data_IF_065577393404
#
_entry.id   IF_065577393404
#
_cell.length_a   1.000
_cell.length_b   1.000
_cell.length_c   1.000
_cell.angle_alpha   90.00
_cell.angle_beta   90.00
_cell.angle_gamma   90.00
#
_symmetry.space_group_name_H-M   'P 1'
#
loop_
_entity.id
_entity.type
_entity.pdbx_description
1 polymer ?
#
# COMPACT_ATOMS: atom_id res chain seq x y z
N UNK A 1 -83.41 -0.81 2.04
CA UNK A 1 -83.04 -1.40 2.81
C UNK A 1 -81.26 -2.14 2.43
N UNK A 2 -80.35 -1.29 3.00
CA UNK A 2 -78.94 -1.15 2.95
C UNK A 2 -78.17 -2.90 3.26
N UNK A 3 -77.11 -3.29 2.32
CA UNK A 3 -76.09 -4.49 2.12
C UNK A 3 -74.65 -4.30 2.43
N UNK A 4 -74.66 -3.39 3.27
CA UNK A 4 -73.23 -2.87 3.99
C UNK A 4 -72.24 -4.57 3.51
N UNK A 5 -71.78 -5.17 2.32
CA UNK A 5 -71.07 -6.38 2.23
C UNK A 5 -69.41 -5.87 2.71
N UNK A 6 -69.07 -6.29 4.07
CA UNK A 6 -67.85 -5.35 4.65
C UNK A 6 -66.84 -6.25 3.83
N UNK A 7 -65.82 -6.00 3.91
CA UNK A 7 -64.64 -6.28 2.22
C UNK A 7 -63.57 -5.99 4.28
N UNK A 8 -63.32 -7.29 4.86
CA UNK A 8 -62.55 -7.05 5.27
C UNK A 8 -61.30 -6.67 5.47
N UNK A 9 -60.38 -6.01 6.12
CA UNK A 9 -59.13 -5.91 5.73
C UNK A 9 -58.27 -7.11 5.51
N UNK A 10 -58.39 -8.15 6.17
CA UNK A 10 -57.91 -9.96 5.95
C UNK A 10 -58.24 -10.20 5.00
N UNK A 11 -59.38 -9.64 3.94
CA UNK A 11 -59.77 -10.60 2.88
C UNK A 11 -58.73 -9.82 1.46
N UNK A 12 -58.30 -8.41 2.10
CA UNK A 12 -57.62 -7.48 0.90
C UNK A 12 -56.40 -7.98 1.26
N UNK A 13 -55.33 -8.30 2.61
CA UNK A 13 -54.29 -8.76 2.83
C UNK A 13 -53.86 -10.32 2.27
N UNK A 14 -55.23 -11.35 2.66
CA UNK A 14 -54.95 -12.32 1.57
C UNK A 14 -54.63 -12.50 0.58
N UNK A 15 -55.41 -11.32 -0.44
CA UNK A 15 -55.14 -11.14 -2.01
C UNK A 15 -54.01 -10.75 -2.02
N UNK A 16 -53.52 -9.92 -1.40
CA UNK A 16 -52.28 -9.33 -1.67
C UNK A 16 -51.09 -10.45 -1.04
N UNK A 17 -51.27 -10.41 0.15
CA UNK A 17 -50.01 -11.77 -0.06
C UNK A 17 -50.32 -12.82 -1.07
N UNK A 18 -50.94 -13.35 -0.93
CA UNK A 18 -51.14 -14.46 -2.19
C UNK A 18 -50.87 -14.00 -3.60
N UNK A 19 -51.13 -12.70 -3.99
CA UNK A 19 -50.40 -11.95 -5.24
C UNK A 19 -49.09 -11.97 -5.42
N UNK A 20 -48.65 -11.62 -3.87
CA UNK A 20 -46.76 -11.48 -3.64
C UNK A 20 -46.51 -12.30 -4.18
N UNK A 21 -47.10 -13.51 -3.02
CA UNK A 21 -45.93 -15.01 -3.52
C UNK A 21 -46.44 -15.28 -5.14
N UNK A 22 -47.53 -15.77 -5.74
CA UNK A 22 -47.62 -15.77 -7.14
C UNK A 22 -46.67 -14.63 -7.56
N UNK A 23 -45.97 -13.86 -7.60
CA UNK A 23 -45.48 -12.15 -8.12
C UNK A 23 -43.75 -13.04 -7.71
N UNK A 24 -43.44 -13.29 -6.71
CA UNK A 24 -42.28 -13.90 -6.23
C UNK A 24 -41.76 -15.21 -6.47
N UNK A 25 -42.74 -16.24 -6.95
CA UNK A 25 -42.23 -16.93 -7.75
C UNK A 25 -42.14 -16.86 -9.18
N UNK A 26 -42.73 -16.11 -9.70
CA UNK A 26 -42.42 -15.98 -11.30
C UNK A 26 -41.20 -15.39 -11.39
N UNK A 27 -40.59 -14.69 -10.11
CA UNK A 27 -39.33 -14.45 -10.47
C UNK A 27 -37.96 -14.35 -10.17
N UNK A 28 -38.22 -15.93 -9.28
CA UNK A 28 -37.34 -16.62 -8.76
C UNK A 28 -36.54 -17.22 -9.63
N UNK A 29 -36.50 -17.33 -11.21
CA UNK A 29 -35.98 -18.15 -12.12
C UNK A 29 -34.48 -17.48 -12.10
N UNK A 30 -33.98 -16.26 -11.83
CA UNK A 30 -32.78 -15.68 -12.21
C UNK A 30 -31.66 -15.76 -10.58
N UNK A 31 -30.96 -16.24 -10.87
CA UNK A 31 -30.20 -17.04 -9.92
C UNK A 31 -29.05 -15.95 -8.87
N UNK A 32 -29.31 -14.68 -9.06
CA UNK A 32 -28.51 -13.87 -8.32
C UNK A 32 -29.00 -12.80 -7.39
N UNK A 33 -30.88 -13.37 -7.30
CA UNK A 33 -31.09 -13.06 -6.10
C UNK A 33 -31.26 -13.29 -4.46
N UNK A 34 -30.98 -14.66 -4.28
CA UNK A 34 -31.66 -15.16 -3.22
C UNK A 34 -30.83 -14.90 -2.25
N UNK A 35 -29.73 -14.06 -2.28
CA UNK A 35 -29.12 -13.63 -1.05
C UNK A 35 -29.45 -11.87 -0.66
N UNK A 36 -30.17 -11.18 -1.92
CA UNK A 36 -30.69 -10.32 -1.77
C UNK A 36 -32.45 -10.34 -1.04
N UNK A 37 -33.17 -11.41 -1.52
CA UNK A 37 -33.99 -11.70 -0.54
C UNK A 37 -33.87 -12.70 0.75
N UNK A 38 -32.94 -12.87 0.99
CA UNK A 38 -32.06 -12.84 2.39
C UNK A 38 -32.02 -11.92 3.55
N UNK A 39 -31.29 -11.02 3.21
CA UNK A 39 -31.18 -9.74 3.46
C UNK A 39 -32.38 -8.52 3.56
N UNK A 40 -33.39 -8.73 2.70
CA UNK A 40 -34.86 -8.02 2.82
C UNK A 40 -35.61 -7.63 3.99
N UNK A 41 -35.99 -8.74 3.98
CA UNK A 41 -36.75 -9.36 4.68
C UNK A 41 -36.15 -10.12 5.92
N UNK A 42 -34.90 -10.36 6.27
CA UNK A 42 -34.35 -10.53 7.64
C UNK A 42 -34.24 -9.10 8.04
N UNK A 43 -33.95 -8.03 7.46
CA UNK A 43 -34.11 -6.84 8.05
C UNK A 43 -35.32 -6.14 8.73
N UNK A 44 -36.36 -6.43 7.53
CA UNK A 44 -38.01 -6.31 7.62
C UNK A 44 -38.62 -7.06 8.98
N UNK A 45 -38.24 -8.29 9.05
CA UNK A 45 -38.83 -9.11 10.21
C UNK A 45 -38.04 -8.52 11.71
N UNK A 46 -37.01 -7.88 10.96
CA UNK A 46 -36.08 -7.63 12.56
C UNK A 46 -36.83 -6.32 12.95
N UNK A 47 -37.45 -5.60 12.30
CA UNK A 47 -38.03 -4.02 12.32
C UNK A 47 -39.71 -4.15 12.95
N UNK A 48 -40.26 -5.19 12.69
CA UNK A 48 -41.46 -5.65 12.72
C UNK A 48 -41.60 -6.16 14.32
N UNK A 49 -40.77 -7.28 14.18
CA UNK A 49 -41.17 -7.71 15.51
C UNK A 49 -40.34 -7.77 16.85
N UNK A 50 -39.93 -6.66 17.23
CA UNK A 50 -39.33 -6.02 17.99
C UNK A 50 -37.78 -6.04 18.87
N UNK A 51 -37.14 -6.06 17.53
CA UNK A 51 -35.34 -6.36 17.72
C UNK A 51 -35.21 -4.81 17.18
N UNK A 52 -34.45 -3.90 18.25
CA UNK A 52 -34.70 -2.31 17.89
C UNK A 52 -34.37 -2.14 16.34
N UNK A 53 -34.97 -1.84 15.99
CA UNK A 53 -35.20 -0.36 14.62
C UNK A 53 -33.76 0.36 14.88
N UNK A 54 -32.76 -0.70 13.95
CA UNK A 54 -31.88 0.66 13.58
C UNK A 54 -32.34 1.21 12.12
N UNK A 55 -32.37 3.07 13.01
CA UNK A 55 -33.22 3.77 12.13
C UNK A 55 -31.33 3.45 11.06
N UNK A 56 -32.13 3.68 9.89
CA UNK A 56 -31.02 3.46 8.77
C UNK A 56 -30.83 5.10 8.62
N UNK A 57 -29.87 5.98 8.95
CA UNK A 57 -29.44 7.15 9.76
C UNK A 57 -27.78 6.88 9.62
N UNK A 58 -27.09 7.74 9.17
CA UNK A 58 -25.73 7.89 9.34
C UNK A 58 -25.01 8.46 10.64
N UNK A 59 -25.64 8.43 11.82
CA UNK A 59 -24.92 8.11 13.06
C UNK A 59 -24.77 6.78 13.86
N UNK A 60 -23.64 6.95 14.19
CA UNK A 60 -23.28 5.53 14.35
C UNK A 60 -23.90 5.28 16.02
N UNK A 61 -24.23 3.57 15.85
CA UNK A 61 -24.52 3.52 16.94
C UNK A 61 -23.98 3.33 18.31
N UNK A 62 -24.00 2.89 19.43
CA UNK A 62 -23.03 3.53 20.46
C UNK A 62 -22.15 2.37 20.58
N UNK A 63 -21.31 2.40 19.55
CA UNK A 63 -19.93 1.53 18.86
C UNK A 63 -18.91 2.05 19.57
N UNK A 64 -17.84 1.46 19.86
CA UNK A 64 -16.30 1.97 20.20
C UNK A 64 -16.19 3.30 19.29
N UNK A 65 -15.42 4.42 19.49
CA UNK A 65 -14.84 5.46 18.52
C UNK A 65 -13.20 4.85 18.41
N UNK A 66 -13.08 4.98 17.00
CA UNK A 66 -11.83 5.08 16.59
C UNK A 66 -10.83 6.17 16.89
N UNK A 67 -9.65 5.79 17.89
CA UNK A 67 -8.33 6.71 17.63
C UNK A 67 -7.49 6.60 17.01
N UNK A 68 -7.20 7.92 16.00
CA UNK A 68 -6.17 8.07 14.63
C UNK A 68 -4.82 8.50 15.37
N UNK A 69 -3.92 8.48 16.61
CA UNK A 69 -3.09 9.34 17.35
C UNK A 69 -1.89 8.68 16.41
N UNK A 70 -1.56 7.46 15.94
CA UNK A 70 -0.38 6.80 15.02
C UNK A 70 -0.93 6.92 13.40
N UNK A 71 -1.93 7.58 13.16
CA UNK A 71 -2.46 7.86 11.84
C UNK A 71 -3.30 6.82 11.40
N UNK A 72 -3.85 6.68 9.86
CA UNK A 72 -4.52 5.63 9.10
C UNK A 72 -5.58 6.05 8.11
N UNK A 73 -6.36 5.29 8.00
CA UNK A 73 -7.13 5.63 7.04
C UNK A 73 -8.52 5.23 7.39
N UNK A 74 -9.10 6.02 7.86
CA UNK A 74 -10.87 5.91 8.58
C UNK A 74 -11.16 4.64 7.95
N UNK A 75 -11.76 3.62 9.03
CA UNK A 75 -12.83 2.82 8.59
C UNK A 75 -11.71 1.43 7.70
N UNK A 76 -11.15 1.57 7.22
CA UNK A 76 -10.04 0.76 6.68
C UNK A 76 -8.77 0.05 7.66
N UNK A 77 -8.27 1.19 8.11
CA UNK A 77 -7.06 0.39 9.26
C UNK A 77 -7.18 0.32 10.82
N UNK A 78 -6.62 -1.03 10.63
CA UNK A 78 -6.89 -1.22 12.46
C UNK A 78 -6.66 -0.27 13.23
N UNK A 79 -7.78 0.48 13.77
CA UNK A 79 -7.45 1.44 14.62
C UNK A 79 -8.00 1.07 16.00
N UNK A 80 -7.38 1.59 17.09
CA UNK A 80 -7.66 1.31 18.80
C UNK A 80 -8.78 2.22 18.63
N UNK A 81 -10.07 1.22 19.55
CA UNK A 81 -11.17 2.15 19.42
C UNK A 81 -11.51 2.09 21.25
N UNK A 82 -12.11 3.14 21.66
CA UNK A 82 -12.35 3.43 22.98
C UNK A 82 -13.80 3.93 23.37
N UNK A 83 -14.72 3.05 24.26
CA UNK A 83 -16.19 3.19 24.52
C UNK A 83 -15.68 4.95 24.82
N UNK A 84 -16.61 5.62 24.36
CA UNK A 84 -16.64 7.36 24.70
C UNK A 84 -18.46 7.50 25.04
N UNK A 85 -18.99 8.83 25.41
CA UNK A 85 -20.26 9.21 25.77
C UNK A 85 -20.27 9.77 24.69
N UNK A 86 -21.85 9.62 23.52
CA UNK A 86 -21.55 10.45 22.34
C UNK A 86 -21.96 11.91 22.55
N UNK A 87 -21.80 12.42 23.28
CA UNK A 87 -22.19 13.56 23.73
C UNK A 87 -20.62 14.71 23.42
N UNK A 88 -20.07 14.09 23.62
CA UNK A 88 -18.37 14.55 23.36
C UNK A 88 -18.26 14.62 21.78
N UNK A 89 -19.27 14.19 20.84
CA UNK A 89 -19.21 15.06 19.45
C UNK A 89 -19.90 15.80 18.76
N UNK A 90 -21.06 16.40 20.13
CA UNK A 90 -22.23 17.74 19.70
C UNK A 90 -21.40 18.47 19.08
N UNK A 91 -19.93 18.98 19.36
CA UNK A 91 -19.58 20.31 19.08
C UNK A 91 -18.29 19.73 18.36
N UNK A 92 -17.78 18.18 17.35
CA UNK A 92 -16.68 17.89 16.94
C UNK A 92 -16.52 18.39 15.58
N UNK A 93 -14.90 18.93 15.63
CA UNK A 93 -15.30 19.63 14.04
C UNK A 93 -15.42 18.23 13.28
N UNK A 94 -15.35 19.04 11.74
CA UNK A 94 -15.61 17.90 10.35
C UNK A 94 -14.26 18.58 9.72
N UNK A 95 -13.41 17.54 9.21
CA UNK A 95 -12.33 17.82 8.05
C UNK A 95 -12.17 17.00 6.68
N UNK A 96 -13.57 17.32 6.12
CA UNK A 96 -13.87 16.22 5.02
C UNK A 96 -13.13 16.71 3.46
N UNK A 97 -12.55 18.08 3.68
CA UNK A 97 -12.07 19.43 3.31
C UNK A 97 -10.59 19.21 3.36
N UNK A 98 -9.95 18.60 4.49
CA UNK A 98 -8.54 18.40 4.98
C UNK A 98 -8.49 19.29 6.35
N UNK A 99 -7.50 18.90 6.64
CA UNK A 99 -7.13 20.35 7.93
C UNK A 99 -5.99 20.33 8.73
N UNK A 100 -5.48 20.59 9.91
CA UNK A 100 -5.28 20.23 10.95
C UNK A 100 -5.47 20.49 12.33
N UNK A 101 -5.44 19.16 12.96
CA UNK A 101 -6.10 18.88 14.21
C UNK A 101 -4.92 19.42 15.01
N UNK A 102 -5.33 19.81 15.86
CA UNK A 102 -4.42 20.63 17.09
C UNK A 102 -3.72 19.35 18.12
N UNK A 103 -4.44 19.59 19.70
CA UNK A 103 -4.45 18.37 20.39
C UNK A 103 -5.04 17.90 20.26
N UNK A 104 -5.16 16.76 21.16
CA UNK A 104 -6.24 15.56 21.43
C UNK A 104 -7.38 15.99 21.45
N UNK A 105 -8.11 15.87 20.24
CA UNK A 105 -10.05 16.32 20.08
C UNK A 105 -10.48 15.34 19.53
N UNK A 106 -11.95 15.08 19.51
CA UNK A 106 -13.03 14.18 19.16
C UNK A 106 -12.98 15.35 17.84
N UNK A 107 -12.84 14.31 16.56
CA UNK A 107 -13.19 14.86 15.24
C UNK A 107 -14.21 13.89 14.39
N UNK A 108 -14.98 14.90 13.51
CA UNK A 108 -16.17 13.07 12.73
C UNK A 108 -15.68 13.55 11.38
N UNK A 109 -14.78 12.05 11.19
CA UNK A 109 -14.40 11.68 9.87
C UNK A 109 -15.66 10.98 9.08
N UNK A 110 -14.98 10.89 7.38
CA UNK A 110 -15.87 10.27 6.42
C UNK A 110 -14.82 8.48 6.70
N UNK A 111 -15.44 7.57 6.47
CA UNK A 111 -14.75 6.81 5.82
C UNK A 111 -13.65 6.87 4.51
N UNK A 112 -12.74 6.63 4.65
CA UNK A 112 -11.60 7.12 3.32
C UNK A 112 -10.66 7.71 3.59
N UNK A 113 -11.34 8.99 4.63
CA UNK A 113 -10.21 9.91 5.25
C UNK A 113 -9.11 8.94 5.64
N UNK A 114 -7.86 10.24 5.81
CA UNK A 114 -6.60 9.90 5.93
C UNK A 114 -6.24 10.56 7.15
N UNK A 115 -5.59 10.53 8.35
CA UNK A 115 -5.04 11.15 9.86
C UNK A 115 -3.62 10.71 9.43
N UNK A 116 -2.84 11.99 9.20
CA UNK A 116 -1.35 11.64 9.03
C UNK A 116 -0.69 12.72 10.31
N UNK A 117 0.33 12.00 10.87
CA UNK A 117 0.45 12.61 12.61
C UNK A 117 1.81 13.66 11.37
N UNK A 118 2.36 14.93 12.40
CA UNK A 118 3.54 15.46 12.19
C UNK A 118 4.42 14.89 11.57
N UNK A 119 5.31 13.89 12.01
CA UNK A 119 6.15 13.18 11.35
C UNK A 119 5.74 12.91 10.14
N UNK A 120 5.07 12.17 9.60
CA UNK A 120 4.46 12.06 8.58
C UNK A 120 4.54 12.89 7.49
N UNK A 121 3.65 13.95 8.13
CA UNK A 121 3.61 15.09 7.08
C UNK A 121 5.22 15.77 6.74
N UNK A 122 6.32 15.82 7.89
CA UNK A 122 7.13 16.49 7.60
C UNK A 122 8.09 15.39 6.59
N UNK A 123 7.92 14.11 6.45
CA UNK A 123 8.64 13.42 5.55
C UNK A 123 7.70 13.47 4.46
N UNK A 124 6.39 13.57 3.86
CA UNK A 124 5.59 13.95 2.83
C UNK A 124 5.85 14.95 2.21
N UNK A 125 6.19 16.22 2.87
CA UNK A 125 6.77 17.75 2.55
C UNK A 125 8.04 17.63 2.34
N UNK A 126 9.20 16.68 2.87
CA UNK A 126 10.41 16.43 2.59
C UNK A 126 10.44 15.84 1.03
N UNK A 127 9.87 14.87 0.91
CA UNK A 127 9.63 13.81 -0.66
C UNK A 127 9.09 15.24 -1.52
N UNK A 128 7.83 15.78 -0.96
CA UNK A 128 7.24 16.78 -2.64
C UNK A 128 8.22 17.82 -2.64
N UNK A 129 9.22 18.24 -1.57
CA UNK A 129 10.22 19.55 -1.34
C UNK A 129 11.72 19.06 -2.64
N UNK A 130 11.61 18.00 -2.28
CA UNK A 130 12.75 17.28 -3.17
C UNK A 130 12.04 16.87 -4.52
N UNK A 131 11.11 16.72 -4.93
CA UNK A 131 10.59 16.57 -6.60
C UNK A 131 9.99 18.00 -7.02
N UNK A 132 9.91 19.06 -5.82
CA UNK A 132 9.91 20.22 -6.74
C UNK A 132 11.03 21.44 -6.98
N UNK A 133 11.83 21.05 -6.39
CA UNK A 133 13.90 21.77 -6.65
C UNK A 133 14.37 20.26 -7.38
N UNK A 134 13.37 19.92 -8.32
CA UNK A 134 14.50 18.82 -9.10
C UNK A 134 15.50 17.81 -8.58
N UNK A 135 15.43 17.94 -7.21
CA UNK A 135 16.47 17.14 -6.39
C UNK A 135 16.06 15.61 -6.35
N UNK A 136 15.69 14.83 -7.29
CA UNK A 136 15.95 13.50 -6.58
C UNK A 136 16.78 13.22 -5.62
N UNK A 137 16.25 12.38 -4.39
CA UNK A 137 17.15 12.46 -3.51
C UNK A 137 18.08 11.97 -3.77
N UNK A 138 19.55 12.24 -3.63
CA UNK A 138 21.19 11.92 -3.69
C UNK A 138 21.39 10.88 -3.17
N UNK A 139 21.31 9.80 -3.06
CA UNK A 139 20.98 8.36 -2.65
C UNK A 139 23.26 8.53 -2.43
N UNK A 140 23.70 8.95 -2.21
CA UNK A 140 24.91 8.80 -1.62
C UNK A 140 25.32 7.99 -0.94
N UNK A 141 25.56 6.76 -2.08
CA UNK A 141 25.90 5.18 -1.90
C UNK A 141 27.49 4.76 -1.75
N UNK A 142 28.33 4.87 -0.16
CA UNK A 142 29.42 4.66 -0.67
C UNK A 142 30.10 3.10 -0.54
N UNK A 143 30.37 2.69 -1.32
CA UNK A 143 30.95 1.56 -1.69
C UNK A 143 32.21 1.15 -1.25
N UNK A 144 32.24 0.25 -0.28
CA UNK A 144 34.15 -0.21 0.13
C UNK A 144 34.11 -2.00 -0.55
N UNK A 145 34.89 -2.20 -0.79
CA UNK A 145 35.32 -3.16 -1.44
C UNK A 145 36.12 -3.59 -0.94
N UNK A 146 36.00 -4.78 -0.45
CA UNK A 146 36.95 -5.48 0.46
C UNK A 146 37.39 -6.98 -0.27
N UNK A 147 38.56 -7.10 -0.51
CA UNK A 147 39.09 -7.72 -1.74
C UNK A 147 40.77 -8.88 -0.70
N UNK A 148 40.16 -9.60 -0.48
CA UNK A 148 40.55 -11.20 0.30
C UNK A 148 41.50 -11.92 -0.75
N UNK A 149 41.11 -12.03 -1.71
CA UNK A 149 41.83 -12.95 -3.11
C UNK A 149 43.35 -12.27 -2.89
N UNK A 150 44.48 -13.43 -2.75
CA UNK A 150 45.71 -13.07 -3.34
C UNK A 150 46.01 -13.10 -4.53
N UNK A 151 46.38 -12.02 -5.11
CA UNK A 151 46.67 -11.76 -6.52
C UNK A 151 46.05 -11.23 -7.22
N UNK A 152 44.90 -10.80 -6.86
CA UNK A 152 43.86 -10.05 -7.50
C UNK A 152 43.63 -8.38 -7.00
N UNK A 153 42.57 -7.78 -8.29
CA UNK A 153 42.45 -6.40 -8.22
C UNK A 153 41.03 -6.57 -8.05
N UNK A 154 40.52 -6.00 -7.50
CA UNK A 154 38.98 -5.76 -8.14
C UNK A 154 38.24 -3.77 -8.19
N UNK A 155 37.53 -3.90 -8.68
CA UNK A 155 37.31 -2.85 -9.30
C UNK A 155 35.13 -2.67 -8.97
N UNK A 156 34.87 -2.10 -8.40
CA UNK A 156 33.59 -1.40 -8.14
C UNK A 156 32.77 0.09 -9.52
N UNK A 157 31.87 -0.43 -10.05
CA UNK A 157 31.48 1.03 -11.08
C UNK A 157 30.31 0.69 -10.57
N UNK A 158 29.76 2.12 -10.86
CA UNK A 158 28.34 2.70 -11.14
C UNK A 158 27.95 2.33 -11.85
N UNK A 159 26.63 2.18 -12.74
CA UNK A 159 25.89 2.08 -13.71
C UNK A 159 24.42 2.44 -13.43
N UNK A 160 24.01 3.83 -14.13
CA UNK A 160 21.98 3.62 -14.23
C UNK A 160 21.66 2.88 -15.05
N UNK A 161 21.01 1.98 -15.01
CA UNK A 161 20.11 1.37 -15.83
C UNK A 161 19.30 2.56 -16.51
N UNK A 162 18.23 2.59 -17.85
CA UNK A 162 17.90 3.55 -18.50
C UNK A 162 16.60 3.75 -18.07
N UNK A 163 16.28 2.43 -17.13
CA UNK A 163 15.22 2.73 -16.30
C UNK A 163 14.41 3.25 -14.86
N UNK A 164 15.83 3.71 -14.46
CA UNK A 164 16.36 4.43 -12.84
C UNK A 164 16.48 3.12 -11.90
N UNK A 165 16.69 2.01 -12.27
CA UNK A 165 17.35 1.27 -11.10
C UNK A 165 19.18 1.40 -11.30
N UNK A 166 19.94 1.45 -10.09
CA UNK A 166 21.24 1.89 -10.09
C UNK A 166 21.35 0.24 -10.00
N UNK A 167 22.90 -0.12 -11.12
CA UNK A 167 23.16 -1.51 -10.43
C UNK A 167 24.67 -1.05 -10.48
N UNK A 168 25.36 -2.30 -9.52
CA UNK A 168 26.72 -1.96 -8.96
C UNK A 168 27.42 -3.22 -9.21
N UNK A 169 28.33 -3.48 -10.37
CA UNK A 169 28.91 -3.97 -11.06
C UNK A 169 30.34 -4.07 -10.72
N UNK A 170 30.76 -5.19 -9.89
CA UNK A 170 32.05 -5.78 -9.24
C UNK A 170 33.05 -6.65 -10.12
N UNK A 171 33.98 -6.02 -10.37
CA UNK A 171 34.81 -6.83 -11.20
C UNK A 171 35.89 -7.71 -10.35
N UNK A 172 36.29 -8.37 -10.81
CA UNK A 172 37.87 -9.23 -9.65
C UNK A 172 38.52 -9.96 -10.83
N UNK A 173 39.97 -9.24 -11.13
CA UNK A 173 40.73 -9.45 -12.23
C UNK A 173 41.99 -10.33 -11.31
N UNK A 174 42.51 -11.35 -11.73
CA UNK A 174 43.71 -12.07 -11.86
C UNK A 174 45.13 -11.57 -12.25
N UNK A 175 45.81 -10.73 -11.04
CA UNK A 175 47.02 -10.25 -11.66
C UNK A 175 48.41 -10.99 -12.59
N UNK A 176 47.91 -12.53 -12.31
CA UNK A 176 49.15 -13.18 -12.99
C UNK A 176 48.42 -12.83 -13.98
N UNK A 177 47.08 -13.32 -14.82
CA UNK A 177 46.71 -13.34 -16.28
C UNK A 177 47.34 -12.37 -17.24
N UNK A 178 47.33 -11.05 -16.30
CA UNK A 178 47.33 -9.61 -17.39
C UNK A 178 49.13 -9.21 -17.10
N UNK A 179 49.49 -10.03 -16.56
CA UNK A 179 51.32 -9.77 -16.30
C UNK A 179 51.74 -11.01 -16.79
N UNK A 180 51.44 -11.89 -17.63
CA UNK A 180 51.97 -13.04 -18.31
C UNK A 180 51.60 -12.24 -20.15
N UNK A 181 50.12 -11.39 -20.09
CA UNK A 181 49.98 -10.97 -21.65
C UNK A 181 50.83 -9.90 -21.52
N UNK A 182 51.14 -9.11 -20.34
CA UNK A 182 52.20 -7.48 -20.94
C UNK A 182 53.49 -8.28 -21.07
N UNK A 183 53.37 -9.48 -20.78
CA UNK A 183 55.36 -9.83 -21.02
C UNK A 183 55.20 -10.44 -22.05
N UNK A 184 54.16 -11.55 -22.99
CA UNK A 184 54.50 -11.96 -24.06
C UNK A 184 54.04 -10.37 -25.18
N UNK A 185 53.21 -9.51 -24.95
CA UNK A 185 53.32 -8.54 -25.97
C UNK A 185 54.56 -7.19 -26.12
N UNK A 186 55.31 -7.38 -24.74
CA UNK A 186 56.89 -6.72 -24.63
C UNK A 186 56.72 -5.39 -23.66
N UNK A 187 55.21 -5.54 -23.55
CA UNK A 187 54.93 -4.43 -22.40
C UNK A 187 55.27 -4.80 -20.87
N UNK A 188 55.19 -3.13 -20.26
CA UNK A 188 55.37 -3.64 -18.14
C UNK A 188 56.13 -3.85 -18.14
N UNK A 189 56.71 -5.29 -17.14
CA UNK A 189 57.97 -5.61 -16.97
C UNK A 189 58.97 -6.12 -18.03
N UNK A 190 58.23 -6.49 -19.07
CA UNK A 190 59.66 -7.38 -20.44
C UNK A 190 60.60 -6.69 -20.31
N UNK A 191 60.56 -5.21 -20.75
CA UNK A 191 61.81 -4.15 -20.92
C UNK A 191 62.72 -4.28 -19.64
N UNK A 192 62.53 -4.04 -18.54
CA UNK A 192 63.00 -4.26 -17.05
C UNK A 192 63.75 -5.52 -16.96
N UNK A 193 63.03 -6.95 -17.58
CA UNK A 193 63.81 -8.09 -17.23
C UNK A 193 64.66 -8.51 -18.27
N UNK A 194 64.17 -8.36 -19.74
CA UNK A 194 65.53 -7.91 -20.82
C UNK A 194 66.67 -7.39 -20.11
N UNK A 195 66.44 -5.93 -19.48
CA UNK A 195 67.74 -5.54 -19.08
C UNK A 195 68.57 -6.10 -17.86
N UNK A 196 68.03 -6.77 -17.28
CA UNK A 196 68.09 -7.20 -15.69
C UNK A 196 68.70 -8.79 -15.72
N UNK A 197 67.83 -9.59 -17.06
CA UNK A 197 68.54 -11.04 -17.23
C UNK A 197 68.85 -11.16 -18.20
N UNK A 198 69.26 -10.02 -19.33
CA UNK A 198 69.84 -9.92 -20.76
C UNK A 198 68.63 -10.66 -21.56
N UNK A 199 67.32 -11.00 -21.51
CA UNK A 199 66.62 -11.65 -22.28
C UNK A 199 66.30 -11.27 -23.35
N UNK A 200 66.72 -12.02 -24.72
CA UNK A 200 66.62 -10.71 -25.71
C UNK A 200 65.65 -11.73 -26.30
N UNK A 201 64.09 -11.54 -26.78
CA UNK A 201 62.91 -11.78 -27.51
C UNK A 201 63.26 -12.83 -29.21
N UNK A 202 64.27 -12.09 -29.90
CA UNK A 202 64.72 -12.06 -31.40
C UNK A 202 65.43 -12.97 -31.26
N UNK A 203 66.34 -14.08 -30.08
CA UNK A 203 67.53 -15.01 -30.27
C UNK A 203 66.61 -16.48 -30.04
N UNK A 204 65.30 -16.24 -30.11
CA UNK A 204 64.66 -17.76 -29.86
C UNK A 204 64.65 -18.42 -28.96
N UNK A 205 64.33 -17.71 -27.63
CA UNK A 205 64.55 -19.17 -26.81
C UNK A 205 62.78 -19.41 -26.67
N UNK A 206 62.09 -19.89 -27.44
CA UNK A 206 61.43 -21.24 -27.32
C UNK A 206 61.99 -22.78 -26.92
N UNK A 207 60.99 -22.84 -25.71
CA UNK A 207 60.78 -24.07 -25.42
C UNK A 207 59.75 -24.56 -24.80
#
# INVERSE_FOLDING_TARGET
WATTGKVSATDLFNSIAEEALRTAYRMAVIKPFGALFEGILGSIAGSLFGGSSGMVGDFPAPGPVQVAHVGGVIGSDPLPSRPIHPTVFDNAPRFHGGGVVGNEVPIIAQRGETVFTPGQMRVLRAGLRGSELGQKPEVKVNVHVDNRAPGTEARAQWRSDGGGGLRLDIIVEQIEGQIARNIGRGEGLAPTMERRYGLNPAAGAYR
#
